data_IF_291126537134
#
_entry.id   IF_291126537134
#
_cell.length_a   1.000
_cell.length_b   1.000
_cell.length_c   1.000
_cell.angle_alpha   90.00
_cell.angle_beta   90.00
_cell.angle_gamma   90.00
#
_symmetry.space_group_name_H-M   'P 1'
#
loop_
_entity.id
_entity.type
_entity.pdbx_description
1 polymer ?
#
# COMPACT_ATOMS: atom_id res chain seq x y z
N UNK A 1 19.80 -9.50 26.32
CA UNK A 1 18.82 -9.31 26.88
C UNK A 1 18.16 -8.07 25.69
N UNK A 2 17.40 -8.25 24.49
CA UNK A 2 16.84 -8.02 23.62
C UNK A 2 15.86 -7.72 23.29
N UNK A 3 14.57 -8.28 24.39
CA UNK A 3 13.28 -8.35 24.28
C UNK A 3 12.71 -7.16 24.24
N UNK A 4 12.17 -6.59 22.89
CA UNK A 4 11.47 -5.12 22.41
C UNK A 4 10.49 -5.56 21.29
N UNK A 5 9.62 -6.12 21.97
CA UNK A 5 8.26 -5.82 21.57
C UNK A 5 8.05 -6.06 20.28
N UNK A 6 7.72 -7.41 18.97
CA UNK A 6 7.24 -7.06 17.60
C UNK A 6 6.12 -7.39 17.96
N UNK A 7 5.20 -6.47 16.77
CA UNK A 7 3.55 -6.49 16.61
C UNK A 7 2.88 -6.20 17.41
N UNK A 8 1.99 -5.05 17.48
CA UNK A 8 0.65 -4.74 17.29
C UNK A 8 0.58 -3.38 17.07
N UNK A 9 -0.24 -3.66 15.38
CA UNK A 9 -1.60 -2.30 15.13
C UNK A 9 -2.30 -3.49 14.28
N UNK A 10 -2.51 -4.78 14.46
CA UNK A 10 -4.22 -4.84 13.80
C UNK A 10 -4.95 -3.93 15.23
N UNK A 11 -5.92 -2.84 14.19
CA UNK A 11 -7.27 -2.72 14.51
C UNK A 11 -7.86 -2.79 15.80
N UNK A 12 -7.40 -1.25 16.43
CA UNK A 12 -8.83 -0.88 17.53
C UNK A 12 -8.26 0.33 17.67
N UNK A 13 -9.75 1.05 17.00
CA UNK A 13 -9.85 2.26 16.98
C UNK A 13 -9.91 3.07 15.49
N UNK A 14 -10.91 2.81 14.98
CA UNK A 14 -10.90 3.12 13.85
C UNK A 14 -12.45 3.98 13.87
N UNK A 15 -12.22 4.99 14.55
CA UNK A 15 -13.33 5.89 14.50
C UNK A 15 -14.16 5.59 13.33
N UNK A 16 -15.55 5.58 13.60
CA UNK A 16 -16.73 6.21 12.55
C UNK A 16 -16.47 6.86 11.75
N UNK A 17 -15.50 7.74 11.97
CA UNK A 17 -15.01 8.65 10.95
C UNK A 17 -14.28 7.93 9.32
N UNK A 18 -13.29 7.07 10.05
CA UNK A 18 -12.43 6.24 9.14
C UNK A 18 -12.65 5.09 8.32
N UNK A 19 -14.02 4.44 8.82
CA UNK A 19 -14.64 3.50 7.35
C UNK A 19 -15.29 4.76 6.29
N UNK A 20 -15.57 5.68 6.39
CA UNK A 20 -16.00 6.03 5.02
C UNK A 20 -15.02 6.76 4.15
N UNK A 21 -13.63 6.90 5.18
CA UNK A 21 -12.10 7.10 4.24
C UNK A 21 -11.85 6.05 3.48
N UNK A 22 -11.57 4.53 4.19
CA UNK A 22 -11.28 3.18 4.01
C UNK A 22 -12.27 3.17 2.64
N UNK A 23 -13.41 3.24 2.86
CA UNK A 23 -14.69 3.14 2.14
C UNK A 23 -14.05 3.62 0.23
N UNK A 24 -13.53 4.86 0.70
CA UNK A 24 -13.38 5.75 -0.48
C UNK A 24 -11.95 5.31 -1.16
N UNK A 25 -11.12 5.23 -0.27
CA UNK A 25 -10.11 4.75 -1.14
C UNK A 25 -9.97 3.58 -1.49
N UNK A 26 -10.66 2.38 -1.14
CA UNK A 26 -10.69 1.01 -2.27
C UNK A 26 -11.76 1.74 -3.18
N UNK A 27 -12.75 2.35 -3.42
CA UNK A 27 -13.34 2.95 -4.76
C UNK A 27 -11.68 3.81 -5.54
N UNK A 28 -11.21 4.09 -4.91
CA UNK A 28 -9.97 5.09 -6.07
C UNK A 28 -9.33 4.13 -6.58
N UNK A 29 -8.57 3.33 -5.89
CA UNK A 29 -7.92 1.88 -5.86
C UNK A 29 -8.15 1.18 -6.75
N UNK A 30 -9.29 1.03 -6.96
CA UNK A 30 -10.61 0.10 -8.35
C UNK A 30 -10.14 0.68 -9.53
N UNK A 31 -10.58 2.37 -9.37
CA UNK A 31 -10.49 3.18 -10.40
C UNK A 31 -9.14 3.33 -11.14
N UNK A 32 -8.39 3.60 -10.32
CA UNK A 32 -6.94 4.13 -10.57
C UNK A 32 -6.19 2.25 -11.31
N UNK A 33 -6.53 1.61 -10.54
CA UNK A 33 -6.09 -0.01 -11.67
C UNK A 33 -6.83 0.19 -12.80
N UNK A 34 -7.87 0.23 -12.66
CA UNK A 34 -8.94 0.17 -14.02
C UNK A 34 -8.11 1.30 -15.34
N UNK A 35 -7.66 2.44 -14.74
CA UNK A 35 -7.14 3.41 -15.40
C UNK A 35 -5.63 2.94 -16.10
N UNK A 36 -4.41 2.00 -15.28
CA UNK A 36 -3.87 1.69 -15.49
C UNK A 36 -3.78 0.37 -16.23
N UNK A 37 -4.84 -0.17 -16.48
CA UNK A 37 -5.33 -1.49 -17.17
C UNK A 37 -5.80 -0.75 -18.76
N UNK A 38 -6.92 0.01 -18.94
CA UNK A 38 -7.12 0.55 -19.81
C UNK A 38 -5.87 1.46 -20.59
N UNK A 39 -4.67 1.69 -19.91
CA UNK A 39 -3.41 2.11 -20.85
C UNK A 39 -2.55 1.39 -20.95
N UNK A 40 -2.60 0.42 -21.06
CA UNK A 40 -2.39 -1.25 -21.53
C UNK A 40 -1.01 -1.59 -20.07
N UNK A 41 -1.43 -1.54 -18.69
CA UNK A 41 -0.53 -2.10 -18.00
C UNK A 41 -0.92 -3.60 -17.71
N UNK A 42 -0.10 -4.32 -17.53
CA UNK A 42 -0.29 -5.47 -16.99
C UNK A 42 0.70 -6.03 -15.46
N UNK A 43 0.03 -5.73 -14.88
CA UNK A 43 0.61 -6.29 -13.25
C UNK A 43 0.35 -7.40 -13.10
N UNK A 44 1.75 -8.45 -12.92
CA UNK A 44 1.69 -9.43 -12.38
C UNK A 44 1.29 -10.01 -11.16
N UNK A 45 1.17 -11.25 -10.50
CA UNK A 45 0.63 -11.24 -9.18
C UNK A 45 1.63 -10.74 -7.89
N UNK A 46 2.82 -10.76 -7.87
CA UNK A 46 3.91 -9.92 -7.13
C UNK A 46 3.18 -8.82 -7.12
N UNK A 47 3.33 -8.01 -8.81
CA UNK A 47 2.95 -6.58 -8.45
C UNK A 47 1.63 -6.04 -7.73
N UNK A 48 0.84 -6.99 -8.03
CA UNK A 48 -0.69 -7.01 -7.43
C UNK A 48 -0.62 -6.77 -6.13
N UNK A 49 0.47 -8.15 -5.33
CA UNK A 49 0.70 -8.37 -4.21
C UNK A 49 1.24 -6.92 -3.30
N UNK A 50 1.85 -5.76 -4.01
CA UNK A 50 2.51 -4.68 -3.45
C UNK A 50 1.54 -3.90 -3.59
N UNK A 51 1.03 -3.47 -4.81
CA UNK A 51 -0.08 -2.44 -5.11
C UNK A 51 -1.56 -2.52 -4.25
N UNK A 52 -2.08 -3.75 -3.69
CA UNK A 52 -3.25 -4.01 -3.33
C UNK A 52 -2.62 -3.98 -1.11
N UNK A 53 -1.38 -4.27 -0.72
CA UNK A 53 -1.24 -3.95 -0.08
C UNK A 53 -0.57 -2.68 0.66
N UNK A 54 -0.13 -1.82 -0.60
CA UNK A 54 -0.27 -0.45 -0.16
C UNK A 54 -1.70 0.50 0.22
N UNK A 55 -1.96 -0.21 -1.32
CA UNK A 55 -3.44 0.53 -1.11
C UNK A 55 -3.99 -0.08 0.32
N UNK A 56 -4.02 -1.33 1.17
CA UNK A 56 -4.50 -1.19 2.69
C UNK A 56 -3.95 -0.22 3.52
N UNK A 57 -2.88 0.07 3.31
CA UNK A 57 -1.78 0.71 4.64
C UNK A 57 -2.63 2.38 4.44
N UNK A 58 -2.79 2.56 3.05
CA UNK A 58 -3.30 4.22 2.95
C UNK A 58 -4.41 4.10 3.27
N UNK A 59 -5.47 3.32 3.09
CA UNK A 59 -7.02 3.15 3.58
C UNK A 59 -7.38 2.84 5.58
N UNK A 60 -5.97 2.68 5.76
CA UNK A 60 -5.49 2.74 6.89
C UNK A 60 -5.28 3.92 7.75
N UNK A 61 -3.76 4.59 7.14
CA UNK A 61 -2.97 5.25 7.74
C UNK A 61 -3.75 7.00 7.48
N UNK A 62 -4.34 7.22 5.91
CA UNK A 62 -4.42 8.08 4.96
C UNK A 62 -2.97 8.45 4.30
N UNK A 63 -1.96 7.52 4.31
CA UNK A 63 -0.85 7.39 3.85
C UNK A 63 -0.09 6.51 3.63
N UNK A 64 0.68 6.27 2.72
CA UNK A 64 2.08 5.30 3.58
C UNK A 64 3.47 6.10 3.02
N UNK A 65 4.81 5.82 3.45
CA UNK A 65 6.13 6.23 3.12
C UNK A 65 6.94 4.87 3.76
N UNK A 66 8.07 5.33 3.02
CA UNK A 66 9.17 4.09 2.97
C UNK A 66 9.22 3.43 4.57
N UNK A 67 9.17 3.55 5.48
CA UNK A 67 9.23 3.37 7.00
C UNK A 67 8.05 2.05 7.18
N UNK A 68 7.13 2.16 6.39
CA UNK A 68 5.98 1.36 6.24
C UNK A 68 6.56 0.41 5.22
N UNK A 69 7.23 0.47 4.92
CA UNK A 69 7.77 -0.49 3.97
C UNK A 69 8.70 -1.36 4.68
N UNK A 70 8.95 -0.98 5.94
CA UNK A 70 10.30 -1.85 6.72
C UNK A 70 9.15 -2.26 7.75
N UNK A 71 8.04 -2.82 7.39
CA UNK A 71 7.06 -3.31 8.72
C UNK A 71 6.62 -4.78 8.08
N UNK A 72 6.10 -5.51 8.77
CA UNK A 72 5.08 -6.94 7.98
C UNK A 72 4.02 -5.89 7.33
N UNK A 73 3.33 -6.30 6.31
CA UNK A 73 3.89 -7.94 5.28
C UNK A 73 4.96 -7.69 4.15
N UNK A 74 5.35 -6.48 4.23
CA UNK A 74 6.44 -5.93 3.30
C UNK A 74 7.94 -6.44 3.29
N UNK A 75 8.26 -6.75 4.46
CA UNK A 75 9.50 -7.09 5.34
C UNK A 75 9.26 -8.84 4.76
N UNK A 76 8.57 -9.42 4.89
CA UNK A 76 8.43 -10.89 4.34
C UNK A 76 8.35 -11.11 2.82
N UNK A 77 8.15 -10.05 1.77
CA UNK A 77 8.96 -9.92 0.13
C UNK A 77 9.63 -9.01 0.28
N UNK A 78 10.75 -8.83 1.25
CA UNK A 78 12.20 -8.06 1.47
C UNK A 78 12.32 -6.63 1.18
N UNK A 79 10.77 -6.09 1.90
CA UNK A 79 10.62 -4.47 1.94
C UNK A 79 10.96 -3.88 0.77
N UNK A 80 11.57 -2.48 1.11
CA UNK A 80 11.80 -1.69 -0.34
C UNK A 80 12.53 -1.98 -1.21
N UNK A 81 13.99 -2.82 -1.24
CA UNK A 81 14.26 -3.86 -1.77
C UNK A 81 13.69 -4.43 -2.64
N UNK A 82 12.27 -4.94 -1.88
CA UNK A 82 11.09 -6.17 -2.63
C UNK A 82 10.70 -5.27 -3.67
N UNK A 83 10.04 -4.35 -2.85
CA UNK A 83 9.28 -3.09 -3.98
C UNK A 83 10.21 -3.02 -5.07
N UNK A 84 11.65 -2.29 -5.05
CA UNK A 84 12.57 -2.08 -6.59
C UNK A 84 12.53 -3.49 -7.16
N UNK A 85 12.79 -4.46 -6.76
CA UNK A 85 12.72 -5.72 -7.95
C UNK A 85 11.54 -6.14 -8.52
N UNK A 86 10.57 -5.70 -7.88
CA UNK A 86 9.05 -6.54 -8.65
C UNK A 86 8.33 -5.43 -9.20
N UNK A 87 8.22 -4.18 -8.60
CA UNK A 87 8.05 -2.59 -9.86
C UNK A 87 8.95 -2.37 -10.73
N UNK A 88 10.02 -2.79 -10.26
CA UNK A 88 11.30 -1.46 -10.99
C UNK A 88 11.45 -0.74 -11.03
N UNK A 89 12.11 -0.07 -11.97
CA UNK A 89 11.94 1.42 -12.01
C UNK A 89 10.89 2.61 -11.82
N UNK A 90 9.49 2.31 -11.83
CA UNK A 90 8.60 2.81 -11.61
C UNK A 90 7.80 2.41 -9.98
N UNK A 91 8.89 1.77 -9.53
CA UNK A 91 8.43 1.40 -7.82
C UNK A 91 8.07 3.04 -6.93
N UNK A 92 8.81 3.54 -7.01
CA UNK A 92 8.88 5.34 -6.39
C UNK A 92 7.71 6.16 -7.54
N UNK A 93 7.50 5.94 -8.26
CA UNK A 93 6.43 6.81 -8.98
C UNK A 93 4.90 6.31 -8.57
N UNK A 94 4.71 4.41 -8.55
CA UNK A 94 4.14 3.86 -8.75
C UNK A 94 3.14 4.53 -6.81
N UNK A 95 4.62 4.00 -5.47
CA UNK A 95 4.13 4.42 -4.35
C UNK A 95 3.80 6.05 -3.99
N UNK A 96 4.10 6.98 -4.98
CA UNK A 96 3.82 8.53 -5.02
C UNK A 96 2.68 8.98 -5.78
N UNK A 97 2.31 7.72 -6.66
CA UNK A 97 0.73 7.83 -7.27
C UNK A 97 -0.34 7.58 -6.52
N UNK A 98 -0.21 6.09 -6.23
CA UNK A 98 -0.81 5.96 -5.14
C UNK A 98 -1.31 6.64 -4.07
N UNK A 99 -0.24 7.21 -3.38
CA UNK A 99 -0.33 8.04 -2.34
C UNK A 99 -1.61 9.55 -2.76
N UNK A 100 -0.95 9.91 -4.02
CA UNK A 100 -1.75 10.91 -4.48
C UNK A 100 -3.27 10.85 -4.51
N UNK A 101 -3.30 10.17 -5.19
CA UNK A 101 -4.62 9.83 -5.82
C UNK A 101 -5.35 8.81 -4.85
N UNK A 102 -5.26 7.88 -4.18
CA UNK A 102 -6.33 7.70 -3.21
C UNK A 102 -6.88 8.53 -1.79
N UNK A 103 -5.35 9.21 -1.66
CA UNK A 103 -6.01 10.09 -0.51
C UNK A 103 -6.63 11.38 -0.45
N UNK A 104 -6.84 11.61 -1.79
CA UNK A 104 -7.72 13.12 -2.92
C UNK A 104 -8.86 13.40 -2.54
#
# INVERSE_FOLDING_TARGET
>A
MTDLVSLVRFTLGADERLEPFAAKVAERYRSWLAQQEQAGAEFSDRQRWWLDRMADVIAASAGITEDDLDNVPFTENGGVDGLIRDLGEQAGIVLADLNRELTA
#
